data_IF_475306215395
#
_entry.id   IF_475306215395
#
_cell.length_a   1.000
_cell.length_b   1.000
_cell.length_c   1.000
_cell.angle_alpha   90.00
_cell.angle_beta   90.00
_cell.angle_gamma   90.00
#
_symmetry.space_group_name_H-M   'P 1'
#
loop_
_entity.id
_entity.type
_entity.pdbx_description
1 polymer ?
#
# COMPACT_ATOMS: atom_id res chain seq x y z
N UNK A 1 -21.65 -17.48 9.27
CA UNK A 1 -21.45 -17.25 10.53
C UNK A 1 -20.10 -17.99 11.30
N UNK A 2 -19.94 -18.54 10.77
CA UNK A 2 -18.51 -18.89 11.37
C UNK A 2 -17.31 -18.83 10.40
N UNK A 3 -17.45 -18.41 9.47
CA UNK A 3 -16.29 -17.81 8.38
C UNK A 3 -15.95 -16.30 9.09
N UNK A 4 -16.95 -15.56 9.97
CA UNK A 4 -16.50 -13.77 9.93
C UNK A 4 -15.72 -14.20 11.38
N UNK A 5 -15.92 -15.49 12.20
CA UNK A 5 -14.98 -15.16 13.72
C UNK A 5 -13.48 -15.60 13.09
N UNK A 6 -13.00 -16.62 11.87
CA UNK A 6 -12.00 -16.82 11.77
C UNK A 6 -11.84 -15.98 10.90
N UNK A 7 -11.98 -14.79 9.83
CA UNK A 7 -11.42 -14.03 9.52
C UNK A 7 -11.15 -12.92 10.55
N UNK A 8 -12.08 -12.61 11.62
CA UNK A 8 -11.04 -11.56 12.71
C UNK A 8 -10.21 -11.96 13.47
N UNK A 9 -9.72 -13.75 13.78
CA UNK A 9 -8.55 -14.19 14.30
C UNK A 9 -7.78 -14.23 13.54
N UNK A 10 -8.07 -14.13 12.31
CA UNK A 10 -6.56 -14.32 11.18
C UNK A 10 -6.64 -12.49 11.12
N UNK A 11 -7.86 -11.71 11.47
CA UNK A 11 -7.30 -10.01 10.59
C UNK A 11 -6.05 -9.41 12.02
N UNK A 12 -6.49 -10.26 14.00
CA UNK A 12 -5.85 -10.40 14.73
C UNK A 12 -4.44 -10.67 14.55
N UNK A 13 -4.18 -11.62 14.20
CA UNK A 13 -2.61 -11.69 13.52
C UNK A 13 -1.78 -10.96 12.41
N UNK A 14 -2.90 -10.54 11.71
CA UNK A 14 -1.93 -9.54 10.66
C UNK A 14 -1.94 -7.85 11.32
N UNK A 15 -2.78 -7.87 12.27
CA UNK A 15 -2.90 -6.68 13.29
C UNK A 15 -2.06 -7.01 14.62
N UNK A 16 -0.83 -7.40 14.38
CA UNK A 16 -0.08 -7.01 15.34
C UNK A 16 0.11 -5.80 16.01
N UNK A 17 -0.28 -5.03 16.92
CA UNK A 17 -0.28 -3.58 17.09
C UNK A 17 1.13 -3.63 17.20
N UNK A 18 2.26 -4.72 17.60
CA UNK A 18 4.00 -4.62 17.69
C UNK A 18 4.15 -4.39 16.17
N UNK A 19 3.35 -4.70 15.26
CA UNK A 19 4.35 -4.91 13.84
C UNK A 19 3.83 -3.65 13.31
N UNK A 20 3.02 -3.21 13.63
CA UNK A 20 2.26 -1.41 13.22
C UNK A 20 3.48 -0.21 14.07
N UNK A 21 3.60 -0.60 15.40
CA UNK A 21 4.25 0.13 15.93
C UNK A 21 5.99 -0.08 15.70
N UNK A 22 6.19 -0.76 14.89
CA UNK A 22 7.55 -0.92 14.60
C UNK A 22 7.50 -0.28 13.38
N UNK A 23 6.86 -0.76 12.32
CA UNK A 23 6.81 -0.56 10.94
C UNK A 23 6.14 1.07 11.31
N UNK A 24 5.44 2.30 11.96
CA UNK A 24 5.29 3.53 11.70
C UNK A 24 6.75 4.16 12.86
N UNK A 25 6.91 3.13 13.84
CA UNK A 25 8.62 3.81 14.39
C UNK A 25 9.42 4.12 13.63
N UNK A 26 9.70 3.10 12.78
CA UNK A 26 11.09 3.36 11.33
C UNK A 26 10.54 4.28 10.52
N UNK A 27 9.00 4.59 10.18
CA UNK A 27 8.56 5.62 9.37
C UNK A 27 9.19 7.25 10.11
N UNK A 28 9.14 7.23 11.81
CA UNK A 28 8.94 8.36 12.35
C UNK A 28 10.45 8.48 12.76
N UNK A 29 11.61 7.38 12.65
CA UNK A 29 12.61 7.42 12.44
C UNK A 29 13.28 8.13 11.31
N UNK A 30 12.65 8.10 9.57
CA UNK A 30 13.26 7.93 8.50
C UNK A 30 12.84 9.85 8.40
N UNK A 31 11.26 10.13 9.15
CA UNK A 31 10.93 11.43 9.23
C UNK A 31 12.50 12.23 10.15
N UNK A 32 12.51 11.60 11.02
CA UNK A 32 13.45 12.62 11.97
C UNK A 32 15.01 12.57 10.92
N UNK A 33 15.59 11.61 10.66
CA UNK A 33 16.59 11.69 9.54
C UNK A 33 16.27 12.65 8.30
N UNK A 34 15.43 12.74 7.81
CA UNK A 34 15.27 13.48 6.63
C UNK A 34 15.19 15.08 7.45
N UNK A 35 14.08 15.32 8.58
CA UNK A 35 13.92 16.49 8.45
C UNK A 35 15.27 17.55 9.46
N UNK A 36 15.52 16.33 10.28
CA UNK A 36 15.95 17.67 11.70
C UNK A 36 17.79 16.96 11.27
N UNK A 37 18.26 15.71 10.33
CA UNK A 37 19.77 15.72 10.11
C UNK A 37 20.17 15.81 9.07
N UNK A 38 19.01 16.08 7.82
CA UNK A 38 19.12 16.94 6.81
C UNK A 38 19.39 15.25 5.42
N UNK A 39 19.43 14.56 6.19
CA UNK A 39 19.88 12.95 5.38
C UNK A 39 19.29 12.90 3.95
N UNK A 40 20.17 12.10 2.77
CA UNK A 40 19.34 12.27 1.58
C UNK A 40 18.60 10.69 1.95
N UNK A 41 17.85 10.65 0.91
CA UNK A 41 17.35 8.79 0.66
C UNK A 41 18.53 7.69 0.49
N UNK A 42 19.68 8.46 -0.35
CA UNK A 42 20.64 7.37 -0.16
C UNK A 42 21.74 7.06 1.21
N UNK A 43 21.30 7.89 1.74
CA UNK A 43 21.85 8.02 3.25
C UNK A 43 20.85 7.17 4.31
N UNK A 44 19.82 7.28 3.97
CA UNK A 44 18.40 6.56 4.51
C UNK A 44 18.53 5.18 4.04
N UNK A 45 18.72 4.45 3.00
CA UNK A 45 18.66 3.57 1.98
C UNK A 45 17.95 2.71 2.72
N UNK A 46 18.97 2.15 3.68
CA UNK A 46 18.68 0.82 4.56
C UNK A 46 17.35 0.99 5.56
N UNK A 47 17.07 2.24 5.82
CA UNK A 47 15.63 2.38 6.67
C UNK A 47 14.63 2.43 6.09
N UNK A 48 15.05 2.95 4.82
CA UNK A 48 13.78 3.17 3.80
C UNK A 48 13.64 1.80 3.06
N UNK A 49 14.41 1.10 2.59
CA UNK A 49 14.09 -0.50 1.94
C UNK A 49 13.33 -1.24 3.02
N UNK A 50 13.93 -1.49 4.16
CA UNK A 50 13.23 -1.99 5.41
C UNK A 50 12.27 -1.08 5.72
N UNK A 51 11.55 -0.41 5.49
CA UNK A 51 10.08 0.07 5.59
C UNK A 51 9.21 -0.09 4.52
N UNK A 52 9.78 0.23 3.49
CA UNK A 52 9.38 -0.10 2.50
C UNK A 52 8.74 -1.73 1.98
N UNK A 53 9.87 -2.51 2.18
CA UNK A 53 10.01 -3.94 2.00
C UNK A 53 8.58 -4.22 3.49
N UNK A 54 8.78 -4.23 4.47
CA UNK A 54 8.17 -4.17 5.89
C UNK A 54 6.14 -3.89 5.03
N UNK A 55 6.00 -2.82 4.67
CA UNK A 55 4.34 -2.02 3.89
C UNK A 55 4.68 -2.70 2.66
N UNK A 56 4.79 -3.66 1.65
CA UNK A 56 5.01 -4.36 1.08
C UNK A 56 4.48 -5.85 1.30
N UNK A 57 5.28 -6.26 2.08
CA UNK A 57 5.40 -7.46 2.93
C UNK A 57 3.81 -7.74 4.34
N UNK A 58 3.70 -6.81 4.49
CA UNK A 58 1.53 -6.48 5.04
C UNK A 58 0.85 -6.72 3.96
N UNK A 59 1.33 -5.95 2.76
CA UNK A 59 0.40 -5.57 1.85
C UNK A 59 -0.30 -7.19 1.11
N UNK A 60 0.96 -7.48 0.90
CA UNK A 60 0.79 -8.86 0.31
C UNK A 60 0.54 -10.07 1.07
N UNK A 61 0.62 -9.99 2.30
CA UNK A 61 -0.01 -11.50 3.08
C UNK A 61 -1.93 -10.60 3.64
N UNK A 62 -2.11 -9.28 3.68
CA UNK A 62 -3.35 -8.71 3.69
C UNK A 62 -4.09 -9.21 2.51
N UNK A 63 -3.41 -9.36 1.35
CA UNK A 63 -3.72 -9.73 -0.13
C UNK A 63 -4.05 -11.31 -0.33
N UNK A 64 -3.00 -12.17 0.21
CA UNK A 64 -3.03 -13.76 0.51
C UNK A 64 -3.98 -14.07 1.52
N UNK A 65 -4.30 -13.66 2.45
CA UNK A 65 -5.03 -13.98 3.73
C UNK A 65 -6.59 -13.65 2.97
N UNK A 66 -7.16 -12.91 1.83
CA UNK A 66 -8.45 -12.82 1.36
C UNK A 66 -8.89 -11.26 2.03
N UNK A 67 -8.06 -10.67 2.81
CA UNK A 67 -8.69 -9.56 3.57
C UNK A 67 -8.71 -8.42 2.96
N UNK A 68 -9.68 -7.80 2.25
CA UNK A 68 -9.90 -6.64 1.22
C UNK A 68 -9.41 -5.36 1.52
N UNK A 69 -8.72 -4.96 0.80
CA UNK A 69 -8.32 -3.29 0.86
C UNK A 69 -9.04 -2.32 1.70
N UNK A 70 -10.38 -2.59 1.33
CA UNK A 70 -11.56 -2.05 1.40
C UNK A 70 -12.23 -2.55 2.36
N UNK A 71 -12.51 -3.08 3.40
CA UNK A 71 -13.74 -3.59 4.17
C UNK A 71 -14.00 -2.59 5.19
N UNK A 72 -15.52 -2.63 5.31
CA UNK A 72 -16.48 -3.34 4.44
C UNK A 72 -17.67 -2.06 3.82
N UNK A 73 -17.22 -2.09 2.13
CA UNK A 73 -18.51 -1.48 1.35
C UNK A 73 -18.75 -2.68 0.47
N UNK A 74 -20.13 -2.90 0.39
CA UNK A 74 -20.50 -3.90 -0.69
C UNK A 74 -20.55 -3.25 -1.91
N UNK A 75 -19.14 -2.78 -2.12
CA UNK A 75 -18.78 -1.80 -3.40
C UNK A 75 -18.53 -2.25 -4.68
N UNK A 76 -19.74 -1.67 -5.37
CA UNK A 76 -20.38 -2.32 -6.58
C UNK A 76 -18.84 -2.49 -7.46
N UNK A 77 -18.74 -2.96 -8.30
CA UNK A 77 -18.10 -3.47 -9.43
C UNK A 77 -17.55 -1.74 -10.08
N UNK A 78 -18.42 -1.01 -10.27
CA UNK A 78 -18.26 0.39 -10.84
C UNK A 78 -17.33 1.30 -9.38
N UNK A 79 -17.57 0.86 -8.06
CA UNK A 79 -16.79 1.68 -7.36
C UNK A 79 -15.67 1.23 -7.38
N UNK A 80 -15.04 0.09 -7.42
CA UNK A 80 -13.80 -0.54 -7.60
C UNK A 80 -12.67 -0.12 -8.33
N UNK A 81 -13.64 0.29 -9.84
CA UNK A 81 -13.00 0.60 -11.05
C UNK A 81 -12.60 2.35 -10.63
N UNK A 82 -13.50 2.78 -10.18
CA UNK A 82 -13.29 4.32 -10.09
C UNK A 82 -11.87 4.62 -8.36
N UNK A 83 -12.62 3.80 -7.60
CA UNK A 83 -10.98 3.31 -7.01
C UNK A 83 -9.82 3.27 -7.39
N UNK A 84 -9.88 2.62 -8.23
CA UNK A 84 -8.27 2.23 -9.30
C UNK A 84 -8.02 2.99 -10.19
N UNK A 85 -9.03 4.07 -10.47
CA UNK A 85 -8.60 5.01 -11.17
C UNK A 85 -7.93 6.39 -10.42
N UNK A 86 -8.50 6.88 -9.04
CA UNK A 86 -8.39 7.91 -8.08
C UNK A 86 -7.47 7.61 -7.84
N UNK A 87 -7.01 6.40 -6.49
CA UNK A 87 -6.18 6.11 -5.70
C UNK A 87 -5.08 6.31 -6.66
N UNK A 88 -4.34 6.14 -7.55
CA UNK A 88 -3.26 5.89 -8.17
C UNK A 88 -3.30 7.84 -8.82
N UNK A 89 -4.21 8.32 -8.94
CA UNK A 89 -3.98 9.81 -9.80
C UNK A 89 -4.03 10.38 -8.21
N UNK A 90 -4.64 10.17 -7.37
CA UNK A 90 -4.51 11.32 -6.31
C UNK A 90 -3.08 10.63 -5.39
N UNK A 91 -2.13 9.59 -5.24
CA UNK A 91 -0.93 9.57 -5.08
C UNK A 91 -0.16 9.98 -6.03
N UNK A 92 -0.07 9.88 -7.23
CA UNK A 92 0.90 10.48 -8.41
C UNK A 92 0.88 12.17 -8.01
N UNK A 93 -0.64 12.39 -7.81
CA UNK A 93 -0.70 14.31 -7.32
C UNK A 93 -0.26 14.23 -5.94
N UNK A 94 -0.10 13.83 -5.50
CA UNK A 94 0.70 13.65 -3.76
C UNK A 94 2.27 13.85 -4.35
N UNK A 95 2.80 13.04 -4.94
CA UNK A 95 4.01 12.20 -5.15
C UNK A 95 4.47 14.05 -5.85
N UNK A 96 4.01 14.14 -7.40
CA UNK A 96 4.35 15.77 -7.54
C UNK A 96 4.62 16.80 -6.70
N UNK A 97 3.27 16.70 -5.68
CA UNK A 97 3.51 18.18 -4.49
C UNK A 97 3.99 17.98 -3.76
N UNK A 98 4.62 16.49 -3.44
CA UNK A 98 5.92 16.73 -2.64
C UNK A 98 7.06 17.09 -3.03
N UNK A 99 7.37 17.18 -4.05
CA UNK A 99 8.79 17.90 -5.00
C UNK A 99 8.53 19.78 -4.52
N UNK A 100 7.81 20.45 -4.35
CA UNK A 100 7.66 21.73 -3.59
C UNK A 100 8.20 21.98 -2.62
N UNK A 101 7.88 21.19 -1.26
CA UNK A 101 8.47 21.81 -0.33
C UNK A 101 9.99 21.08 0.04
N UNK A 102 10.57 19.76 -0.96
CA UNK A 102 11.56 19.47 -0.99
C UNK A 102 12.78 19.87 -1.53
N UNK A 103 11.88 21.06 -2.54
CA UNK A 103 13.08 21.87 -3.47
C UNK A 103 13.36 21.34 -4.38
N UNK A 104 13.18 19.95 -4.86
CA UNK A 104 13.46 18.80 -6.04
C UNK A 104 12.88 19.49 -6.85
N UNK A 105 11.85 19.99 -7.21
CA UNK A 105 11.01 20.37 -8.51
C UNK A 105 12.18 21.22 -9.81
N UNK A 106 12.70 20.11 -10.91
CA UNK A 106 13.09 20.34 -11.80
C UNK A 106 12.59 20.97 -13.28
N UNK A 107 11.17 21.25 -12.88
CA UNK A 107 10.23 21.39 -14.18
C UNK A 107 9.25 20.53 -14.61
N UNK A 108 8.76 20.72 -15.58
CA UNK A 108 7.45 20.05 -16.36
C UNK A 108 7.79 19.06 -16.59
N UNK A 109 8.61 18.38 -17.42
CA UNK A 109 8.97 16.90 -17.78
C UNK A 109 9.30 16.21 -16.33
N UNK A 110 10.02 16.65 -15.72
CA UNK A 110 10.31 16.01 -14.50
C UNK A 110 9.46 15.64 -13.53
N UNK A 111 8.33 16.68 -13.50
CA UNK A 111 7.13 16.29 -12.83
C UNK A 111 6.03 15.52 -13.37
N UNK A 112 5.92 15.27 -14.55
CA UNK A 112 5.40 14.66 -15.34
C UNK A 112 6.23 12.90 -15.31
N UNK A 113 7.10 12.72 -15.22
CA UNK A 113 7.86 11.68 -15.26
C UNK A 113 7.72 10.85 -13.88
N UNK A 114 7.84 11.77 -12.59
CA UNK A 114 7.44 11.48 -11.28
C UNK A 114 5.85 10.38 -11.41
N UNK A 115 5.17 11.63 -12.12
CA UNK A 115 3.40 11.38 -11.71
C UNK A 115 3.19 10.16 -12.81
N UNK A 116 4.03 10.13 -14.17
CA UNK A 116 3.72 9.05 -14.47
C UNK A 116 4.37 7.54 -13.94
N UNK A 117 5.36 7.92 -13.48
CA UNK A 117 5.92 6.44 -12.97
C UNK A 117 5.47 6.22 -11.44
N UNK A 118 4.54 6.99 -10.89
CA UNK A 118 4.17 6.97 -9.36
C UNK A 118 2.73 6.35 -9.93
N UNK A 119 2.06 6.70 -10.81
CA UNK A 119 0.65 6.56 -11.51
C UNK A 119 0.73 5.15 -11.85
N UNK A 120 1.89 4.60 -12.77
CA UNK A 120 1.68 2.76 -13.01
C UNK A 120 2.51 2.13 -11.70
N UNK A 121 3.11 2.45 -10.76
CA UNK A 121 3.96 1.59 -9.77
C UNK A 121 2.36 1.53 -9.25
N UNK A 122 1.60 2.12 -8.68
CA UNK A 122 0.32 2.20 -7.93
C UNK A 122 -0.65 1.22 -8.50
N UNK A 123 -0.88 1.33 -9.61
CA UNK A 123 -1.75 0.68 -10.49
C UNK A 123 -1.39 -0.86 -10.47
N UNK A 124 0.03 -1.03 -10.66
CA UNK A 124 0.42 -2.68 -10.77
C UNK A 124 0.20 -3.13 -8.91
N UNK A 125 0.34 -2.19 -8.20
CA UNK A 125 0.52 -3.04 -6.75
C UNK A 125 -1.18 -3.41 -6.62
N UNK A 126 -2.33 -2.46 -6.90
CA UNK A 126 -3.65 -2.52 -6.77
C UNK A 126 -4.04 -3.65 -7.82
N UNK A 127 -3.66 -3.49 -9.14
CA UNK A 127 -4.04 -4.65 -9.55
C UNK A 127 -3.48 -6.02 -9.13
N UNK A 128 -2.02 -6.29 -8.58
CA UNK A 128 -1.78 -7.38 -8.05
C UNK A 128 -2.72 -8.39 -6.73
N UNK A 129 -2.59 -6.78 -6.13
CA UNK A 129 -3.83 -7.10 -5.29
C UNK A 129 -5.11 -7.82 -5.48
N UNK A 130 -5.66 -6.95 -6.73
CA UNK A 130 -6.88 -7.62 -6.80
C UNK A 130 -7.11 -9.06 -7.28
N UNK A 131 -5.81 -9.07 -8.40
CA UNK A 131 -5.82 -10.33 -8.66
C UNK A 131 -5.43 -12.00 -8.11
N UNK A 132 -4.47 -11.06 -6.48
CA UNK A 132 -4.57 -12.23 -4.98
C UNK A 132 -5.56 -13.03 -5.00
N UNK A 133 -6.35 -11.56 -4.42
CA UNK A 133 -7.68 -11.49 -3.50
C UNK A 133 -8.37 -12.28 -4.36
N UNK A 134 -8.48 -12.24 -6.12
CA UNK A 134 -9.86 -13.03 -6.79
C UNK A 134 -9.62 -14.31 -6.74
N UNK A 135 -7.88 -14.43 -6.73
CA UNK A 135 -7.02 -15.59 -6.91
C UNK A 135 -7.36 -16.82 -5.22
N UNK A 136 -7.87 -16.06 -4.25
CA UNK A 136 -8.13 -16.68 -3.03
C UNK A 136 -9.74 -17.12 -2.90
N UNK A 137 -10.13 -16.40 -3.61
CA UNK A 137 -11.59 -16.25 -3.18
C UNK A 137 -11.91 -17.53 -4.35
N UNK A 138 -11.55 -17.49 -5.75
CA UNK A 138 -11.94 -18.62 -6.16
C UNK A 138 -11.19 -19.71 -6.04
N UNK A 139 -10.30 -20.02 -5.07
CA UNK A 139 -9.71 -21.20 -3.98
C UNK A 139 -10.58 -21.75 -3.14
N UNK A 140 -11.10 -20.72 -2.03
CA UNK A 140 -11.85 -21.15 -0.88
C UNK A 140 -13.29 -21.36 -1.54
N UNK A 141 -13.79 -20.90 -2.64
CA UNK A 141 -15.42 -21.02 -2.92
C UNK A 141 -15.36 -22.64 -3.48
N UNK A 142 -14.25 -23.04 -3.79
CA UNK A 142 -14.10 -24.12 -4.28
C UNK A 142 -13.56 -25.59 -3.89
N UNK A 143 -13.36 -25.30 -2.50
CA UNK A 143 -13.02 -26.02 -1.28
C UNK A 143 -14.27 -26.25 -0.17
N UNK A 144 -15.56 -25.17 -0.49
CA UNK A 144 -17.00 -25.26 0.10
C UNK A 144 -18.08 -26.34 -0.64
N UNK A 145 -17.71 -26.61 -2.03
CA UNK A 145 -18.34 -27.29 -2.92
C UNK A 145 -17.98 -28.93 -2.72
N UNK A 146 -19.53 -29.64 -1.67
CA UNK A 146 -18.87 -31.31 -1.58
C UNK A 146 -18.36 -31.96 -2.87
#
# INVERSE_FOLDING_TARGET
>A
MITDERLNQENRQVESIICHVLKWGLFALLLYRWILLRQNLLETLDLFLLWAGSGLAEFFLMASRGIPLTYPVQTSRREQIFFLGVAPLAAAAIAVASLFPLGAYQGILHSLGIFGVTYLIVVILFSSYVSITRLWEKRHIQDDQP
#
